data_IF_822503288915
#
_entry.id   IF_822503288915
#
_cell.length_a   1.000
_cell.length_b   1.000
_cell.length_c   1.000
_cell.angle_alpha   90.00
_cell.angle_beta   90.00
_cell.angle_gamma   90.00
#
_symmetry.space_group_name_H-M   'P 1'
#
loop_
_entity.id
_entity.type
_entity.pdbx_description
1 polymer ?
#
# COMPACT_ATOMS: atom_id res chain seq x y z
N UNK A 1 25.18 11.97 -15.72
CA UNK A 1 24.37 12.19 -14.61
C UNK A 1 23.53 11.50 -14.78
N UNK A 2 23.20 11.29 -13.12
CA UNK A 2 22.73 9.94 -13.01
C UNK A 2 21.05 10.24 -12.88
N UNK A 3 20.52 9.37 -13.33
CA UNK A 3 19.06 9.50 -13.46
C UNK A 3 18.38 9.87 -12.04
N UNK A 4 17.94 10.70 -11.25
CA UNK A 4 16.83 10.47 -10.54
C UNK A 4 15.01 10.50 -10.59
N UNK A 5 14.75 9.21 -10.41
CA UNK A 5 13.13 9.19 -10.53
C UNK A 5 12.59 9.46 -8.80
N UNK A 6 11.52 10.08 -9.09
CA UNK A 6 10.93 10.40 -8.08
C UNK A 6 10.11 9.07 -8.02
N UNK A 7 9.40 8.88 -6.95
CA UNK A 7 8.04 7.74 -6.72
C UNK A 7 7.04 8.18 -5.49
N UNK A 8 6.19 7.37 -5.53
CA UNK A 8 4.61 7.87 -4.79
C UNK A 8 4.46 6.83 -3.32
N UNK A 9 4.14 6.44 -2.61
CA UNK A 9 3.91 5.46 -1.90
C UNK A 9 2.54 5.34 -1.43
N UNK A 10 1.56 4.52 -1.33
CA UNK A 10 0.23 4.37 -1.41
C UNK A 10 0.15 3.05 -0.59
N UNK A 11 -0.69 3.30 0.51
CA UNK A 11 -1.04 2.22 1.32
C UNK A 11 -3.00 1.82 1.28
N UNK A 12 -2.98 1.31 0.67
CA UNK A 12 -4.57 0.64 0.17
C UNK A 12 -5.77 0.78 1.09
N UNK A 13 -5.16 -0.47 2.08
CA UNK A 13 -5.66 -0.77 3.52
C UNK A 13 -6.53 0.47 4.38
N UNK A 14 -5.82 1.82 4.24
CA UNK A 14 -5.78 2.94 5.41
C UNK A 14 -6.62 4.11 4.31
N UNK A 15 -7.22 3.75 3.08
CA UNK A 15 -7.49 4.92 1.72
C UNK A 15 -8.85 4.36 1.46
N UNK A 16 -9.46 5.61 1.18
CA UNK A 16 -10.64 4.87 -0.42
C UNK A 16 -9.75 5.30 -1.12
N UNK A 17 -10.44 4.15 -2.55
CA UNK A 17 -10.19 3.89 -3.79
C UNK A 17 -9.61 4.98 -4.91
N UNK A 18 -10.97 5.85 -4.64
CA UNK A 18 -11.29 6.93 -4.78
C UNK A 18 -9.66 8.37 -5.06
N UNK A 19 -9.83 8.40 -3.63
CA UNK A 19 -8.95 9.10 -3.34
C UNK A 19 -7.66 8.77 -3.52
N UNK A 20 -6.86 7.61 -3.47
CA UNK A 20 -5.66 6.92 -4.41
C UNK A 20 -5.47 7.09 -5.06
N UNK A 21 -6.31 6.73 -6.18
CA UNK A 21 -6.88 7.13 -7.81
C UNK A 21 -6.46 8.62 -8.17
N UNK A 22 -7.33 9.76 -7.59
CA UNK A 22 -6.98 10.93 -7.83
C UNK A 22 -5.50 11.39 -7.35
N UNK A 23 -4.69 11.08 -6.25
CA UNK A 23 -3.62 11.13 -5.88
C UNK A 23 -2.47 10.25 -6.88
N UNK A 24 -2.86 9.50 -7.50
CA UNK A 24 -1.75 8.57 -8.22
C UNK A 24 -2.22 9.79 -9.59
N UNK A 25 -2.99 10.26 -10.40
CA UNK A 25 -3.61 10.84 -11.37
C UNK A 25 -2.94 12.66 -11.11
N UNK A 26 -2.60 13.13 -9.93
CA UNK A 26 -2.07 14.19 -9.63
C UNK A 26 -0.30 13.96 -9.41
N UNK A 27 0.25 13.19 -9.01
CA UNK A 27 1.40 12.14 -8.95
C UNK A 27 1.84 12.23 -10.86
N UNK A 28 0.87 11.57 -11.42
CA UNK A 28 1.62 11.65 -12.91
C UNK A 28 1.77 12.62 -13.40
N UNK A 29 0.59 13.53 -13.22
CA UNK A 29 0.54 15.02 -13.65
C UNK A 29 2.28 15.70 -13.46
N UNK A 30 2.80 15.63 -11.90
CA UNK A 30 3.79 16.44 -11.88
C UNK A 30 5.11 15.27 -12.04
N UNK A 31 5.37 14.57 -12.46
CA UNK A 31 6.38 13.53 -13.26
C UNK A 31 6.89 12.13 -12.17
N UNK A 32 6.18 11.69 -11.49
CA UNK A 32 6.06 10.77 -10.60
C UNK A 32 6.39 9.68 -11.13
N UNK A 33 7.26 8.73 -11.34
CA UNK A 33 7.56 7.67 -12.93
C UNK A 33 7.05 6.58 -11.54
N UNK A 34 7.03 6.26 -10.36
CA UNK A 34 7.39 5.02 -9.52
C UNK A 34 6.75 5.04 -8.59
N UNK A 35 6.03 3.85 -8.35
CA UNK A 35 4.78 3.58 -7.33
C UNK A 35 5.44 2.72 -6.23
N UNK A 36 5.30 2.69 -5.23
CA UNK A 36 5.51 1.46 -3.62
C UNK A 36 4.23 1.70 -3.39
N UNK A 37 3.50 0.21 -3.23
CA UNK A 37 2.33 0.22 -2.38
C UNK A 37 2.51 -1.00 -1.25
N UNK A 38 2.20 -0.96 -0.38
CA UNK A 38 2.20 -1.81 0.61
C UNK A 38 1.29 -2.39 0.68
N UNK A 39 1.40 -4.03 0.55
CA UNK A 39 0.56 -5.08 0.56
C UNK A 39 0.68 -5.96 1.96
N UNK A 40 0.42 -5.35 3.03
CA UNK A 40 0.34 -5.96 4.18
C UNK A 40 -0.70 -6.73 4.40
N UNK A 41 -0.91 -7.96 3.77
CA UNK A 41 -1.84 -9.21 4.58
C UNK A 41 -2.03 -9.29 5.85
N UNK A 42 -3.10 -8.97 6.05
CA UNK A 42 -3.35 -8.45 7.56
C UNK A 42 -3.09 -9.83 8.41
N UNK A 43 -2.08 -9.76 9.44
CA UNK A 43 -1.72 -10.77 10.73
C UNK A 43 -3.39 -11.39 11.37
N UNK A 44 -4.57 -11.52 10.97
CA UNK A 44 -5.49 -11.36 11.47
C UNK A 44 -5.66 -12.95 11.80
N UNK A 45 -5.03 -13.60 10.80
CA UNK A 45 -5.12 -14.85 9.98
C UNK A 45 -4.68 -15.79 11.17
N UNK A 46 -3.42 -14.78 11.65
CA UNK A 46 -2.71 -15.86 12.73
C UNK A 46 -3.00 -15.77 14.21
N UNK A 47 -4.07 -14.51 14.74
CA UNK A 47 -4.80 -14.40 15.83
C UNK A 47 -5.61 -15.77 15.85
N UNK A 48 -6.26 -16.12 14.94
CA UNK A 48 -7.86 -17.03 14.85
C UNK A 48 -7.40 -18.71 15.01
N UNK A 49 -5.88 -18.90 14.61
CA UNK A 49 -5.52 -20.08 14.96
C UNK A 49 -4.60 -20.15 16.35
N UNK A 50 -5.32 -20.08 17.40
CA UNK A 50 -4.83 -20.46 18.87
C UNK A 50 -5.87 -21.65 18.81
N UNK A 51 -4.77 -22.84 18.90
CA UNK A 51 -5.48 -24.38 18.80
C UNK A 51 -6.02 -24.07 20.02
N UNK A 52 -7.62 -24.18 20.25
CA UNK A 52 -8.34 -24.91 21.44
C UNK A 52 -7.61 -25.90 21.81
N UNK A 53 -6.82 -25.83 23.12
CA UNK A 53 -5.94 -27.56 23.79
C UNK A 53 -7.01 -27.53 24.64
N UNK A 54 -8.36 -28.16 24.35
CA UNK A 54 -8.76 -28.95 25.39
C UNK A 54 -7.95 -29.83 26.10
N UNK A 55 -7.32 -29.72 27.24
CA UNK A 55 -7.40 -30.56 28.44
C UNK A 55 -8.72 -31.18 28.89
#
# INVERSE_FOLDING_TARGET
>A
MRIRSLGLSIYPDHSNFEDNAKYLELGHKYGFSRIFMSMLEVKSVLQKLKPSTKK
#
